data_IF_047996175782
#
_entry.id   IF_047996175782
#
_cell.length_a   1.000
_cell.length_b   1.000
_cell.length_c   1.000
_cell.angle_alpha   90.00
_cell.angle_beta   90.00
_cell.angle_gamma   90.00
#
_symmetry.space_group_name_H-M   'P 1'
#
loop_
_entity.id
_entity.type
_entity.pdbx_description
1 polymer ?
#
# COMPACT_ATOMS: atom_id res chain seq x y z
N UNK A 1 16.65 19.12 0.95
CA UNK A 1 15.42 18.61 0.18
C UNK A 1 14.73 20.13 -0.14
N UNK A 2 14.61 20.59 -1.43
CA UNK A 2 14.13 21.96 -2.25
C UNK A 2 13.01 21.62 -2.48
N UNK A 3 11.97 21.88 -1.82
CA UNK A 3 10.04 21.50 -2.02
C UNK A 3 9.82 22.72 -3.13
N UNK A 4 9.60 22.31 -3.85
CA UNK A 4 9.21 23.34 -5.19
C UNK A 4 7.61 23.13 -5.38
N UNK A 5 6.65 23.95 -4.84
CA UNK A 5 5.90 23.99 -5.23
C UNK A 5 4.60 24.50 -6.18
N UNK A 6 4.32 23.94 -7.05
CA UNK A 6 4.02 24.43 -8.62
C UNK A 6 2.22 24.30 -8.35
N UNK A 7 1.83 25.89 -8.00
CA UNK A 7 0.50 26.25 -8.70
C UNK A 7 0.25 26.03 -9.76
N UNK A 8 -0.74 25.02 -10.31
CA UNK A 8 -1.23 24.89 -11.43
C UNK A 8 -2.57 25.97 -11.56
N UNK A 9 -2.34 27.31 -12.17
CA UNK A 9 -2.78 28.15 -12.26
C UNK A 9 -3.91 28.22 -13.34
N UNK A 10 -4.98 27.70 -13.17
CA UNK A 10 -5.89 27.80 -14.20
C UNK A 10 -6.66 29.55 -14.66
N UNK A 11 -5.95 30.15 -15.31
CA UNK A 11 -6.57 31.89 -15.85
C UNK A 11 -7.36 32.57 -14.59
N UNK A 12 -6.70 33.50 -13.71
CA UNK A 12 -7.45 34.55 -13.15
C UNK A 12 -6.28 35.51 -12.40
N UNK A 13 -6.01 36.74 -13.39
CA UNK A 13 -5.13 37.32 -12.81
C UNK A 13 -6.31 38.62 -11.51
N UNK A 14 -5.71 38.26 -10.25
CA UNK A 14 -5.76 39.59 -9.07
C UNK A 14 -4.75 39.61 -8.70
N UNK A 15 -4.05 40.91 -8.48
CA UNK A 15 -2.77 41.43 -7.77
C UNK A 15 -3.32 41.43 -5.71
N UNK A 16 -2.89 40.39 -5.04
CA UNK A 16 -2.76 40.00 -3.81
C UNK A 16 -1.85 40.75 -3.21
N UNK A 17 -2.29 41.79 -2.21
CA UNK A 17 -1.36 42.33 -1.71
C UNK A 17 -1.61 41.97 -0.49
N UNK A 18 0.14 41.14 -0.01
CA UNK A 18 0.01 40.42 1.67
C UNK A 18 0.34 41.42 2.72
N UNK A 19 -1.18 41.09 3.33
CA UNK A 19 -1.05 41.40 4.88
C UNK A 19 -1.57 40.15 5.69
N UNK A 20 -0.42 40.57 6.90
CA UNK A 20 -0.99 39.18 7.78
C UNK A 20 0.05 37.66 7.75
N UNK A 21 0.88 37.80 8.45
CA UNK A 21 1.58 36.95 8.65
C UNK A 21 0.96 35.79 9.85
N UNK A 22 0.11 34.67 9.19
CA UNK A 22 -0.30 33.50 9.98
C UNK A 22 0.61 32.12 9.49
N UNK A 23 1.20 31.77 10.44
CA UNK A 23 2.07 30.93 10.75
C UNK A 23 1.53 29.50 10.07
N UNK A 24 1.78 29.31 8.69
CA UNK A 24 1.82 28.05 8.22
C UNK A 24 2.38 27.42 7.94
N UNK A 25 2.35 25.94 8.57
CA UNK A 25 3.20 24.54 8.59
C UNK A 25 2.99 23.76 8.03
N UNK A 26 3.82 23.63 7.21
CA UNK A 26 3.73 22.36 6.33
C UNK A 26 5.61 22.20 6.36
N UNK A 27 5.61 20.53 7.01
CA UNK A 27 6.26 20.26 8.01
C UNK A 27 6.85 18.79 7.72
N UNK A 28 7.68 18.56 7.18
CA UNK A 28 8.35 16.77 7.35
C UNK A 28 8.61 16.67 8.49
N UNK A 29 7.65 16.70 9.73
CA UNK A 29 7.96 16.51 10.89
C UNK A 29 9.09 15.18 11.68
N UNK A 30 8.94 14.32 11.34
CA UNK A 30 9.18 13.11 11.64
C UNK A 30 9.99 12.04 11.07
N UNK A 31 11.34 11.53 10.93
CA UNK A 31 12.19 10.52 10.19
C UNK A 31 12.03 9.86 11.56
N UNK A 32 11.53 8.00 11.11
CA UNK A 32 11.82 6.98 12.09
C UNK A 32 13.02 6.13 11.40
N UNK A 33 13.52 5.54 11.93
CA UNK A 33 14.47 4.36 11.85
C UNK A 33 14.10 3.58 12.78
N UNK A 34 14.17 1.94 12.53
CA UNK A 34 14.54 1.35 13.26
C UNK A 34 15.49 0.40 13.31
N UNK A 35 15.85 -0.30 14.28
CA UNK A 35 17.07 -1.20 13.85
C UNK A 35 16.61 -2.68 14.67
N UNK A 36 15.59 -2.59 14.77
CA UNK A 36 14.86 -3.90 15.11
C UNK A 36 13.31 -4.14 14.48
N UNK A 37 12.82 -5.03 13.94
CA UNK A 37 11.61 -5.72 13.41
C UNK A 37 10.66 -5.28 14.29
N UNK A 38 9.91 -4.20 13.94
CA UNK A 38 8.65 -3.55 14.67
C UNK A 38 7.86 -2.83 13.79
N UNK A 39 6.72 -2.44 14.40
CA UNK A 39 5.78 -1.26 13.15
C UNK A 39 5.99 0.24 14.01
N UNK A 40 5.84 0.87 13.42
CA UNK A 40 5.81 2.36 13.74
C UNK A 40 4.31 2.35 14.73
N UNK A 41 4.74 3.13 15.71
CA UNK A 41 3.31 3.13 17.04
C UNK A 41 2.38 3.68 16.83
N UNK A 42 2.67 4.82 15.46
CA UNK A 42 1.49 5.58 15.25
C UNK A 42 0.88 5.05 14.09
N UNK A 43 -0.33 5.37 13.79
CA UNK A 43 -0.87 4.94 12.08
C UNK A 43 -0.35 5.25 10.73
N UNK A 44 -0.64 4.45 9.85
CA UNK A 44 -0.95 3.36 9.67
C UNK A 44 0.10 2.41 10.10
N UNK A 45 0.86 2.35 10.96
CA UNK A 45 1.41 1.74 11.66
C UNK A 45 2.42 0.81 10.65
N UNK A 46 3.33 0.93 10.12
CA UNK A 46 4.00 0.57 8.61
C UNK A 46 4.91 -0.48 9.34
N UNK A 47 5.24 -1.42 8.96
CA UNK A 47 6.84 -2.52 9.47
C UNK A 47 8.08 -1.59 8.78
N UNK A 48 8.84 -1.35 9.54
CA UNK A 48 10.27 -1.11 9.53
C UNK A 48 11.10 -2.26 9.31
N UNK A 49 11.84 -2.25 8.40
CA UNK A 49 12.77 -3.11 7.86
C UNK A 49 14.25 -2.81 8.31
N UNK A 50 14.18 -3.57 9.38
CA UNK A 50 15.77 -3.21 10.37
C UNK A 50 16.97 -2.89 9.98
N UNK A 51 17.41 -1.25 9.86
CA UNK A 51 18.89 -0.70 9.03
C UNK A 51 18.62 -0.34 8.08
N UNK A 52 17.62 -0.68 7.44
CA UNK A 52 17.44 -0.57 5.35
C UNK A 52 16.17 0.27 5.48
N UNK A 53 14.89 0.51 6.34
CA UNK A 53 13.97 1.20 6.06
C UNK A 53 14.09 2.72 6.56
N UNK A 54 13.38 3.63 6.57
CA UNK A 54 13.50 5.00 7.03
C UNK A 54 11.78 5.43 6.70
N UNK A 55 10.99 5.47 7.43
CA UNK A 55 10.09 6.04 7.64
C UNK A 55 9.89 8.02 7.71
N UNK A 56 8.82 8.45 6.78
CA UNK A 56 8.90 10.11 7.02
C UNK A 56 7.37 10.33 7.42
N UNK A 57 7.06 11.30 8.07
CA UNK A 57 5.77 11.46 8.05
C UNK A 57 5.40 13.25 7.80
N UNK A 58 4.77 13.38 6.81
CA UNK A 58 4.19 14.61 6.36
C UNK A 58 3.22 15.08 6.68
N UNK A 59 3.49 15.92 6.87
CA UNK A 59 2.18 17.14 8.13
C UNK A 59 1.71 18.19 7.21
N UNK A 60 0.14 18.90 6.62
CA UNK A 60 0.12 20.13 6.68
C UNK A 60 -0.80 20.18 7.57
N UNK A 61 -0.83 21.30 8.32
CA UNK A 61 -1.64 21.47 9.28
C UNK A 61 -1.83 23.22 9.15
N UNK A 62 -3.07 24.01 9.24
CA UNK A 62 -3.35 25.44 9.58
C UNK A 62 -2.97 26.02 8.26
N UNK A 63 -3.01 25.19 7.20
CA UNK A 63 -2.94 26.29 5.72
C UNK A 63 -3.90 27.38 5.63
N UNK A 64 -4.25 27.79 5.91
CA UNK A 64 -4.70 29.38 5.01
C UNK A 64 -4.44 28.94 3.61
N UNK A 65 -6.31 28.66 3.11
CA UNK A 65 -6.19 28.54 2.03
C UNK A 65 -7.44 29.40 1.58
N UNK A 66 -7.60 29.89 0.25
CA UNK A 66 -8.92 31.04 -0.45
C UNK A 66 -10.01 29.68 -0.87
N UNK A 67 -9.34 28.90 -1.17
CA UNK A 67 -9.73 27.26 -2.08
C UNK A 67 -11.20 26.42 -0.72
N UNK A 68 -12.48 27.09 -0.76
CA UNK A 68 -13.31 26.54 0.34
C UNK A 68 -13.71 24.96 0.29
N UNK A 69 -13.29 24.68 -0.80
CA UNK A 69 -13.50 23.11 -1.36
C UNK A 69 -12.12 22.96 -2.15
N UNK A 70 -11.24 23.36 -1.26
CA UNK A 70 -9.27 22.84 -1.74
C UNK A 70 -9.49 21.19 -1.57
N UNK A 71 -8.71 20.51 -2.67
CA UNK A 71 -8.31 19.03 -2.10
C UNK A 71 -6.45 19.53 -2.18
N UNK A 72 -5.51 19.05 -1.31
CA UNK A 72 -4.06 19.12 -1.88
C UNK A 72 -3.92 17.67 -2.00
N UNK A 73 -2.23 17.84 -2.20
CA UNK A 73 -1.74 16.54 -3.34
C UNK A 73 0.00 17.17 -2.81
N UNK A 74 0.76 15.76 -3.05
CA UNK A 74 2.08 16.12 -2.88
C UNK A 74 2.62 15.70 -4.83
N UNK A 75 3.55 16.51 -4.79
CA UNK A 75 4.19 15.19 -6.56
C UNK A 75 5.70 14.88 -5.83
N UNK A 76 5.63 13.95 -5.73
CA UNK A 76 7.23 12.93 -5.44
C UNK A 76 7.94 12.40 -6.69
N UNK A 77 9.56 13.10 -6.47
CA UNK A 77 10.27 12.70 -7.77
C UNK A 77 11.10 11.82 -7.09
N UNK A 78 10.80 10.23 -7.79
CA UNK A 78 11.36 9.21 -7.03
C UNK A 78 12.69 8.67 -7.94
N UNK A 79 14.56 8.87 -7.27
CA UNK A 79 15.40 8.58 -8.30
C UNK A 79 15.90 7.30 -7.73
N UNK A 80 16.55 6.47 -9.21
CA UNK A 80 16.68 5.10 -8.85
C UNK A 80 18.22 4.67 -9.54
N UNK A 81 18.90 4.04 -8.88
CA UNK A 81 20.13 3.80 -9.96
C UNK A 81 19.79 3.39 -10.83
N UNK A 82 18.70 1.91 -11.45
CA UNK A 82 18.37 1.80 -12.44
C UNK A 82 17.77 2.07 -13.41
N UNK A 83 18.24 2.77 -14.60
CA UNK A 83 17.39 3.50 -15.66
C UNK A 83 16.07 2.44 -16.11
N UNK A 84 15.81 4.00 -16.31
CA UNK A 84 14.53 3.80 -16.94
C UNK A 84 13.78 4.55 -18.21
N UNK A 85 13.44 3.83 -19.18
CA UNK A 85 13.70 4.70 -20.49
C UNK A 85 11.80 5.39 -20.96
N UNK A 86 11.58 6.19 -21.69
CA UNK A 86 10.42 6.71 -22.19
C UNK A 86 9.00 5.88 -22.43
N UNK A 87 8.30 5.61 -21.54
CA UNK A 87 7.16 4.38 -21.81
C UNK A 87 7.27 3.13 -21.52
N UNK A 88 8.27 3.14 -19.80
CA UNK A 88 8.77 2.35 -19.37
C UNK A 88 7.90 2.88 -17.78
N UNK A 89 7.81 2.14 -16.97
CA UNK A 89 7.71 2.65 -15.22
C UNK A 89 8.51 1.57 -14.23
N UNK A 90 8.90 1.69 -13.13
CA UNK A 90 8.75 1.45 -11.81
C UNK A 90 7.33 0.42 -11.60
N UNK A 91 7.81 -1.14 -10.75
CA UNK A 91 6.66 -2.21 -10.90
C UNK A 91 6.15 -1.38 -9.93
N UNK A 92 4.79 -0.77 -9.91
CA UNK A 92 3.78 -0.28 -8.96
C UNK A 92 2.95 -1.45 -8.68
N UNK A 93 2.99 -2.34 -6.66
CA UNK A 93 2.07 -3.21 -6.63
C UNK A 93 1.30 -3.10 -5.88
N UNK A 94 -0.23 -3.26 -5.92
CA UNK A 94 -1.16 -2.81 -4.99
C UNK A 94 -1.24 -4.35 -4.48
N UNK A 95 -1.21 -4.69 -2.79
CA UNK A 95 -1.74 -5.71 -2.05
C UNK A 95 -2.35 -5.59 -1.13
N UNK A 96 -3.40 -6.30 -1.88
CA UNK A 96 -4.95 -6.81 -1.17
C UNK A 96 -4.26 -7.50 -0.12
N UNK A 97 -5.00 -7.00 1.46
CA UNK A 97 -4.65 -8.02 2.32
C UNK A 97 -6.16 -7.35 3.72
N UNK A 98 -7.08 -9.10 3.39
CA UNK A 98 -8.66 -9.08 4.42
C UNK A 98 -7.88 -8.93 6.07
N UNK A 99 -6.35 -8.64 6.06
CA UNK A 99 -5.32 -8.33 7.76
C UNK A 99 -5.72 -6.55 7.55
N UNK A 100 -6.61 -6.28 8.11
CA UNK A 100 -7.00 -4.49 9.10
C UNK A 100 -6.48 -4.18 10.41
N UNK A 101 -6.14 -5.14 11.26
CA UNK A 101 -5.93 -5.40 12.66
C UNK A 101 -4.72 -4.22 12.87
N UNK A 102 -3.62 -4.30 12.16
CA UNK A 102 -2.67 -3.20 11.92
C UNK A 102 -2.92 -1.52 11.52
N UNK A 103 -4.13 -1.43 10.76
CA UNK A 103 -5.02 -0.14 9.67
C UNK A 103 -6.62 -0.27 9.69
N UNK A 104 -7.04 -0.47 10.53
CA UNK A 104 -8.79 -0.65 10.05
C UNK A 104 -9.35 -0.11 9.45
N UNK A 105 -10.04 -0.55 8.66
CA UNK A 105 -10.38 0.08 7.05
C UNK A 105 -9.78 0.10 6.28
N UNK A 106 -8.29 -0.38 6.31
CA UNK A 106 -7.49 -0.29 5.04
C UNK A 106 -6.58 -1.23 5.01
N UNK A 107 -7.31 -2.21 3.45
CA UNK A 107 -6.98 -3.42 3.31
C UNK A 107 -5.84 -3.14 1.51
N UNK A 108 -5.64 -2.61 1.63
CA UNK A 108 -4.36 -1.81 0.67
C UNK A 108 -2.98 -1.53 1.17
N UNK A 109 -2.04 -1.98 1.19
CA UNK A 109 -0.66 -1.84 0.80
C UNK A 109 -0.08 -1.57 -0.15
N UNK A 110 0.54 -0.12 -0.83
CA UNK A 110 1.17 0.18 -2.57
C UNK A 110 2.11 -0.02 -2.12
N UNK A 111 3.22 -0.47 -3.14
CA UNK A 111 4.73 -0.60 -3.46
C UNK A 111 4.97 -0.36 -4.57
N UNK A 112 5.96 0.26 -4.78
CA UNK A 112 7.09 0.93 -5.76
C UNK A 112 8.65 0.41 -5.77
N UNK A 113 8.40 -0.56 -6.67
CA UNK A 113 9.50 -1.66 -6.63
C UNK A 113 10.62 -0.57 -7.90
N UNK A 114 11.73 -0.25 -7.23
CA UNK A 114 13.03 0.72 -8.04
C UNK A 114 13.49 0.07 -8.80
N UNK A 115 14.00 -1.54 -8.43
CA UNK A 115 14.73 -2.56 -9.43
C UNK A 115 13.73 -3.64 -9.96
N UNK A 116 12.42 -3.41 -10.32
CA UNK A 116 11.62 -3.92 -11.40
C UNK A 116 11.03 -3.34 -12.19
N UNK A 117 10.97 -3.37 -13.20
CA UNK A 117 9.46 -2.89 -14.13
C UNK A 117 8.53 -3.42 -14.43
N UNK A 118 7.69 -2.49 -15.17
CA UNK A 118 6.18 -3.06 -15.25
C UNK A 118 5.91 -3.77 -16.51
N UNK A 119 5.67 -5.33 -16.54
CA UNK A 119 5.57 -5.72 -17.47
C UNK A 119 4.50 -5.66 -18.68
N UNK A 120 3.59 -4.79 -18.33
CA UNK A 120 2.67 -4.24 -19.29
C UNK A 120 2.96 -3.43 -20.44
N UNK A 121 4.71 -3.18 -20.89
CA UNK A 121 4.85 -1.99 -21.53
C UNK A 121 6.17 -3.54 -22.36
N UNK A 122 5.89 -3.61 -23.69
CA UNK A 122 6.91 -4.43 -24.11
C UNK A 122 8.53 -3.77 -23.42
N UNK A 123 9.13 -4.17 -22.98
CA UNK A 123 10.82 -3.69 -22.36
C UNK A 123 11.97 -3.90 -23.67
N UNK A 124 11.61 -2.93 -23.95
CA UNK A 124 12.62 -3.11 -25.51
C UNK A 124 14.12 -3.39 -24.81
N UNK A 125 14.49 -2.47 -23.85
CA UNK A 125 15.74 -2.83 -23.38
C UNK A 125 15.44 -4.32 -22.41
N UNK A 126 16.39 -5.00 -22.81
CA UNK A 126 16.31 -6.18 -21.98
C UNK A 126 17.12 -5.84 -20.67
N UNK A 127 16.65 -6.85 -19.49
CA UNK A 127 16.99 -6.39 -18.48
C UNK A 127 18.61 -6.50 -18.76
N UNK A 128 19.28 -5.71 -18.12
CA UNK A 128 20.90 -5.97 -18.42
C UNK A 128 21.34 -7.42 -17.11
N UNK A 129 20.81 -8.41 -17.91
CA UNK A 129 21.19 -9.48 -17.39
C UNK A 129 22.61 -9.86 -17.50
N UNK A 130 23.31 -9.16 -17.53
CA UNK A 130 25.12 -9.54 -17.45
C UNK A 130 25.66 -8.28 -16.41
N UNK A 131 24.50 -7.21 -15.95
CA UNK A 131 24.84 -6.94 -14.79
C UNK A 131 25.48 -7.72 -13.79
N UNK A 132 26.49 -8.40 -13.09
CA UNK A 132 26.13 -9.03 -11.94
C UNK A 132 25.35 -8.90 -10.85
N UNK A 133 24.46 -9.16 -10.61
CA UNK A 133 23.24 -9.12 -9.74
C UNK A 133 24.16 -8.30 -8.80
N UNK A 134 23.05 -7.08 -8.50
CA UNK A 134 23.64 -6.08 -7.66
C UNK A 134 23.80 -6.36 -6.33
N UNK A 135 25.06 -6.57 -5.75
CA UNK A 135 25.20 -7.16 -4.30
C UNK A 135 24.39 -5.89 -3.32
N UNK A 136 23.73 -5.14 -3.88
CA UNK A 136 22.81 -4.07 -3.34
C UNK A 136 21.50 -4.33 -3.38
N UNK A 137 21.03 -4.30 -2.26
CA UNK A 137 19.31 -4.81 -2.37
C UNK A 137 18.82 -3.63 -3.14
N UNK A 138 18.04 -3.99 -4.11
CA UNK A 138 17.19 -2.76 -5.11
C UNK A 138 16.21 -1.75 -3.63
N UNK A 139 15.97 -0.56 -3.99
CA UNK A 139 14.83 0.39 -3.37
C UNK A 139 13.54 -0.10 -3.68
N UNK A 140 12.82 0.44 -2.52
CA UNK A 140 11.33 0.10 -2.52
C UNK A 140 10.75 1.04 -1.66
N UNK A 141 9.73 1.89 -2.18
CA UNK A 141 8.72 3.04 -1.65
C UNK A 141 7.43 1.79 -1.42
N UNK A 142 6.90 2.25 0.08
CA UNK A 142 5.63 1.58 0.62
C UNK A 142 5.08 2.50 1.41
N UNK A 143 3.47 2.74 1.34
CA UNK A 143 2.34 3.32 1.66
C UNK A 143 1.15 2.79 1.78
N UNK A 144 0.82 2.97 2.80
CA UNK A 144 -0.56 2.51 2.25
C UNK A 144 -1.85 3.48 1.87
N UNK A 145 -2.78 3.69 1.36
CA UNK A 145 -3.14 4.42 0.49
C UNK A 145 -4.64 5.30 1.48
N UNK A 146 -3.73 5.95 2.72
CA UNK A 146 -4.77 6.56 3.56
C UNK A 146 -4.08 7.91 4.46
N UNK A 147 -4.62 8.99 4.68
CA UNK A 147 -4.29 10.34 5.46
C UNK A 147 -5.22 10.16 6.53
N UNK A 148 -4.78 10.69 7.94
CA UNK A 148 -5.35 11.31 8.85
C UNK A 148 -5.58 12.66 9.00
N UNK A 149 -6.68 12.98 9.43
CA UNK A 149 -7.10 14.57 9.57
C UNK A 149 -7.16 14.83 11.42
N UNK A 150 -6.67 13.60 11.70
CA UNK A 150 -6.06 13.99 13.26
C UNK A 150 -4.85 13.81 13.85
N UNK A 151 -4.35 14.38 14.43
CA UNK A 151 -3.08 14.31 15.04
C UNK A 151 -3.10 13.29 16.23
N UNK A 152 -4.01 13.26 17.25
CA UNK A 152 -4.37 12.73 18.37
C UNK A 152 -4.96 11.06 17.80
N UNK A 153 -6.13 11.44 17.43
CA UNK A 153 -6.60 10.16 17.22
C UNK A 153 -6.74 9.80 15.42
N UNK A 154 -6.13 8.65 15.38
CA UNK A 154 -5.47 8.32 13.76
C UNK A 154 -6.96 6.94 13.77
N UNK A 155 -8.13 7.58 14.03
CA UNK A 155 -9.12 6.47 13.91
C UNK A 155 -9.80 6.47 12.41
N UNK A 156 -10.38 5.19 12.08
CA UNK A 156 -11.42 5.00 11.24
C UNK A 156 -12.05 6.30 10.63
N UNK A 157 -12.81 6.83 11.68
CA UNK A 157 -13.34 8.05 11.55
C UNK A 157 -12.83 9.46 10.75
N UNK A 158 -11.67 9.60 11.13
CA UNK A 158 -10.42 10.61 11.28
C UNK A 158 -9.77 10.23 9.63
N UNK A 159 -9.45 8.64 8.89
CA UNK A 159 -9.12 8.35 7.82
C UNK A 159 -9.34 9.05 6.48
N UNK A 160 -9.04 9.29 5.75
CA UNK A 160 -9.09 10.01 4.04
C UNK A 160 -8.18 9.18 3.37
N UNK A 161 -8.59 8.74 2.03
CA UNK A 161 -7.73 8.14 1.23
C UNK A 161 -6.56 9.18 0.78
N UNK A 162 -5.30 8.56 0.36
CA UNK A 162 -4.65 9.03 -0.20
C UNK A 162 -4.02 8.50 -1.74
N UNK A 163 -4.57 8.99 -2.24
CA UNK A 163 -4.51 8.10 -4.01
C UNK A 163 -3.60 8.80 -4.53
N UNK A 164 -2.52 7.30 -4.78
CA UNK A 164 -1.60 7.52 -5.91
C UNK A 164 -1.95 7.56 -7.11
N UNK A 165 -1.34 8.77 -7.82
CA UNK A 165 -2.58 9.26 -9.50
C UNK A 165 -1.80 8.12 -10.36
N UNK A 166 -2.65 7.99 -11.11
CA UNK A 166 -2.35 7.12 -12.44
C UNK A 166 -1.60 7.41 -13.01
N UNK A 167 -1.37 8.73 -13.65
CA UNK A 167 -0.78 9.15 -14.39
C UNK A 167 0.58 8.99 -13.32
N UNK A 168 2.05 8.82 -14.16
CA UNK A 168 2.95 8.78 -13.53
C UNK A 168 3.67 9.27 -14.92
N UNK A 169 5.25 9.96 -14.61
CA UNK A 169 5.52 10.54 -15.47
C UNK A 169 7.11 10.27 -15.78
N UNK A 170 7.83 9.67 -16.64
CA UNK A 170 9.33 9.50 -16.28
C UNK A 170 9.58 11.07 -16.90
N UNK A 171 10.43 11.63 -15.87
CA UNK A 171 10.74 12.79 -16.41
C UNK A 171 11.66 12.69 -17.51
N UNK A 172 10.90 13.88 -18.52
CA UNK A 172 11.53 14.28 -20.16
C UNK A 172 12.78 15.11 -19.42
N UNK A 173 13.71 15.37 -20.90
CA UNK A 173 14.65 15.88 -20.68
C UNK A 173 14.47 17.61 -20.37
N UNK A 174 13.61 18.20 -20.47
CA UNK A 174 13.24 19.80 -20.19
C UNK A 174 12.88 19.58 -19.02
N UNK A 175 12.34 19.25 -18.00
CA UNK A 175 11.92 18.70 -16.79
C UNK A 175 12.87 18.66 -16.15
N UNK A 176 13.97 17.71 -16.74
CA UNK A 176 14.98 17.69 -15.60
C UNK A 176 16.23 18.63 -15.42
N UNK A 177 16.52 19.24 -16.52
CA UNK A 177 17.52 20.62 -16.80
C UNK A 177 16.01 21.32 -15.42
N UNK A 178 14.82 21.71 -15.74
CA UNK A 178 14.22 23.15 -14.68
C UNK A 178 14.27 22.15 -13.25
N UNK A 179 14.05 20.95 -13.12
CA UNK A 179 13.59 20.89 -11.61
C UNK A 179 14.51 20.64 -10.52
N UNK A 180 15.82 19.73 -11.61
CA UNK A 180 16.95 18.86 -10.62
C UNK A 180 17.95 20.06 -10.22
N UNK A 181 18.50 20.70 -10.73
CA UNK A 181 19.39 21.92 -10.48
C UNK A 181 19.79 21.68 -8.93
N UNK A 182 20.41 21.64 -8.12
CA UNK A 182 20.73 22.26 -6.56
C UNK A 182 19.78 21.27 -5.98
N UNK A 183 19.63 20.06 -6.15
CA UNK A 183 19.08 18.75 -5.37
C UNK A 183 20.13 17.92 -4.87
N UNK A 184 19.63 17.18 -4.22
CA UNK A 184 20.83 16.04 -3.37
C UNK A 184 20.74 15.17 -4.68
N UNK A 185 19.67 14.67 -5.10
CA UNK A 185 20.28 13.71 -6.10
C UNK A 185 21.07 14.38 -7.80
N UNK A 186 21.01 15.95 -7.88
CA UNK A 186 21.68 16.08 -8.80
C UNK A 186 23.11 16.16 -8.41
N UNK A 187 23.66 16.31 -7.47
CA UNK A 187 24.77 16.39 -6.73
C UNK A 187 25.30 15.00 -6.22
N UNK A 188 24.45 13.89 -6.32
CA UNK A 188 25.02 12.60 -5.89
C UNK A 188 25.07 11.94 -7.16
N UNK A 189 24.11 11.64 -8.30
CA UNK A 189 24.33 10.59 -9.28
C UNK A 189 24.84 11.87 -10.57
N UNK A 190 25.68 12.68 -10.29
CA UNK A 190 26.33 13.69 -11.15
C UNK A 190 26.05 14.46 -12.92
N UNK A 191 26.87 12.63 -13.21
CA UNK A 191 26.74 13.04 -14.72
C UNK A 191 25.58 12.36 -14.93
N UNK A 192 24.98 11.04 -14.41
CA UNK A 192 24.16 9.86 -14.49
C UNK A 192 22.43 10.82 -14.49
N UNK A 193 22.55 11.50 -13.87
CA UNK A 193 21.39 12.32 -13.75
C UNK A 193 21.07 13.11 -14.80
N UNK A 194 22.23 13.97 -15.45
CA UNK A 194 21.78 14.65 -16.58
C UNK A 194 21.03 13.89 -17.91
N UNK A 195 20.44 14.64 -18.81
CA UNK A 195 20.10 14.03 -20.33
C UNK A 195 21.43 14.01 -20.81
N UNK A 196 21.68 12.10 -21.15
CA UNK A 196 22.10 11.50 -22.06
C UNK A 196 21.52 10.64 -23.35
N UNK A 197 22.20 10.65 -24.22
CA UNK A 197 21.89 10.00 -25.51
C UNK A 197 21.86 8.67 -25.19
N UNK A 198 22.79 8.27 -24.36
CA UNK A 198 22.40 6.27 -23.57
C UNK A 198 21.73 6.53 -22.80
N UNK A 199 20.28 5.85 -22.90
CA UNK A 199 19.42 5.62 -21.73
C UNK A 199 20.20 4.35 -20.79
N UNK A 200 20.83 3.49 -21.08
CA UNK A 200 21.63 2.39 -20.05
C UNK A 200 22.48 3.10 -18.85
N UNK A 201 22.94 4.79 -19.02
CA UNK A 201 23.78 5.33 -18.60
C UNK A 201 23.22 6.11 -17.34
N UNK A 202 21.55 6.47 -17.50
CA UNK A 202 20.93 7.15 -17.05
C UNK A 202 20.38 6.82 -15.96
N UNK A 203 20.18 7.40 -14.80
CA UNK A 203 19.78 7.36 -14.13
C UNK A 203 17.75 7.41 -13.94
N UNK A 204 16.73 6.52 -13.34
CA UNK A 204 15.34 6.21 -13.56
C UNK A 204 15.00 7.01 -12.68
N UNK A 205 14.16 7.90 -13.35
CA UNK A 205 13.22 8.62 -12.56
C UNK A 205 11.75 9.13 -13.00
N UNK A 206 10.87 9.35 -11.81
CA UNK A 206 9.68 9.21 -11.63
C UNK A 206 8.55 9.84 -11.27
N UNK A 207 8.28 11.20 -11.30
CA UNK A 207 6.94 11.65 -10.57
C UNK A 207 5.67 10.98 -10.39
N UNK A 208 5.62 10.91 -9.00
CA UNK A 208 4.37 10.19 -8.45
C UNK A 208 3.59 11.07 -8.08
N UNK A 209 2.16 11.20 -8.14
CA UNK A 209 1.38 12.45 -8.02
C UNK A 209 0.53 11.58 -6.57
N UNK A 210 0.15 12.12 -5.54
CA UNK A 210 -0.19 11.37 -4.18
C UNK A 210 -1.17 12.69 -4.01
N UNK A 211 -2.82 12.25 -3.89
CA UNK A 211 -3.66 13.42 -3.59
C UNK A 211 -4.70 12.70 -2.21
N UNK A 212 -5.04 13.86 -1.62
CA UNK A 212 -5.47 13.35 -0.27
C UNK A 212 -7.23 14.04 0.05
N UNK A 213 -7.88 12.85 0.78
CA UNK A 213 -9.21 13.37 0.84
C UNK A 213 -10.04 12.36 0.34
N UNK A 214 -11.27 11.99 0.81
CA UNK A 214 -12.29 11.27 0.29
C UNK A 214 -13.69 11.76 -0.27
N UNK A 215 -14.15 11.73 -1.05
CA UNK A 215 -15.46 12.40 -1.72
C UNK A 215 -16.58 12.44 -0.51
N UNK A 216 -16.77 13.35 0.05
CA UNK A 216 -18.13 14.49 1.19
C UNK A 216 -17.06 14.65 2.65
N UNK A 217 -15.94 14.32 2.44
CA UNK A 217 -15.18 14.61 3.95
C UNK A 217 -15.21 16.23 4.46
N UNK A 218 -15.93 17.23 3.55
CA UNK A 218 -15.82 18.32 4.22
C UNK A 218 -14.82 19.30 3.61
N UNK A 219 -13.33 18.73 2.69
CA UNK A 219 -11.99 19.33 2.06
C UNK A 219 -11.45 19.42 3.50
N UNK A 220 -10.26 19.76 2.94
CA UNK A 220 -8.98 20.27 3.56
C UNK A 220 -10.12 21.17 4.85
N UNK A 221 -10.66 22.30 4.64
CA UNK A 221 -11.08 23.25 5.57
C UNK A 221 -12.34 22.82 6.44
N UNK A 222 -12.39 21.45 6.66
CA UNK A 222 -12.79 20.94 7.75
C UNK A 222 -12.21 20.64 8.76
N UNK A 223 -10.84 20.24 8.65
CA UNK A 223 -10.21 19.75 9.65
C UNK A 223 -8.42 20.50 9.80
N UNK A 224 -8.51 21.13 9.09
CA UNK A 224 -7.00 22.30 8.52
C UNK A 224 -5.86 21.26 9.31
N UNK A 225 -5.74 19.80 8.82
CA UNK A 225 -4.88 19.15 9.09
C UNK A 225 -4.90 17.73 7.60
N UNK A 226 -3.80 17.52 7.35
CA UNK A 226 -3.60 16.31 6.37
C UNK A 226 -2.28 15.61 7.69
N UNK A 227 -2.08 14.30 8.08
CA UNK A 227 -1.12 13.26 8.02
C UNK A 227 -0.86 12.12 7.19
N UNK A 228 0.11 12.18 7.04
CA UNK A 228 0.29 11.02 5.29
C UNK A 228 1.70 10.44 5.90
N UNK A 229 1.91 9.26 6.21
CA UNK A 229 3.25 8.16 6.25
C UNK A 229 3.46 7.95 4.64
N UNK A 230 4.93 7.04 4.92
CA UNK A 230 5.20 6.75 3.58
C UNK A 230 6.60 5.90 4.06
N UNK A 231 7.02 5.16 4.13
CA UNK A 231 8.60 4.01 3.93
C UNK A 231 8.97 4.13 2.72
N UNK A 232 10.25 4.70 2.93
CA UNK A 232 11.25 4.41 1.73
C UNK A 232 12.58 2.78 2.38
N UNK A 233 13.15 2.02 1.33
CA UNK A 233 13.83 1.12 2.20
C UNK A 233 15.19 0.73 1.15
N UNK A 234 15.43 -0.39 1.26
CA UNK A 234 16.21 -1.31 0.35
C UNK A 234 15.92 -2.83 0.80
N UNK A 235 15.64 -3.46 -0.65
CA UNK A 235 15.49 -5.35 -0.33
C UNK A 235 13.79 -5.35 -0.94
N UNK A 236 13.18 -6.48 -0.22
CA UNK A 236 12.03 -6.82 -0.38
C UNK A 236 10.94 -5.73 0.83
N UNK A 237 9.63 -5.37 0.00
CA UNK A 237 9.22 -4.14 0.88
C UNK A 237 8.66 -5.35 1.91
N UNK A 238 8.31 -5.07 3.19
CA UNK A 238 7.83 -6.23 4.09
C UNK A 238 6.34 -6.17 4.03
N UNK A 239 5.73 -7.56 4.08
CA UNK A 239 4.54 -7.46 4.00
C UNK A 239 3.63 -8.14 5.43
N UNK A 240 2.39 -7.90 4.97
CA UNK A 240 1.83 -7.75 6.71
C UNK A 240 0.63 -9.34 6.20
N UNK A 241 1.28 -10.40 7.19
CA UNK A 241 0.31 -11.21 6.71
C UNK A 241 -1.28 -11.57 7.60
N UNK A 242 -1.87 -12.93 7.93
CA UNK A 242 -3.27 -12.85 8.32
C UNK A 242 -3.04 -12.68 9.88
N UNK A 243 -3.40 -11.88 10.21
CA UNK A 243 -3.90 -11.86 11.72
C UNK A 243 -3.86 -13.48 12.52
N UNK A 244 -3.22 -13.39 13.58
CA UNK A 244 -3.89 -14.52 14.52
C UNK A 244 -5.23 -14.67 14.39
N UNK A 245 -5.83 -13.37 15.12
CA UNK A 245 -7.55 -13.66 15.13
C UNK A 245 -8.35 -14.35 13.89
N UNK A 246 -7.58 -13.09 12.69
CA UNK A 246 -8.46 -14.30 11.71
C UNK A 246 -7.94 -15.68 11.09
N UNK A 247 -7.12 -16.45 11.34
CA UNK A 247 -6.40 -17.58 11.64
C UNK A 247 -7.30 -18.41 12.52
N UNK A 248 -7.66 -17.77 13.72
CA UNK A 248 -8.22 -18.76 14.63
C UNK A 248 -9.61 -18.64 14.06
N UNK A 249 -10.49 -17.48 13.80
CA UNK A 249 -11.71 -17.63 13.19
C UNK A 249 -11.65 -18.58 11.68
N UNK A 250 -10.73 -18.57 10.66
CA UNK A 250 -10.81 -19.64 9.74
C UNK A 250 -10.41 -21.28 9.92
N UNK A 251 -10.04 -21.47 10.91
CA UNK A 251 -9.99 -22.30 11.37
C UNK A 251 -11.15 -22.92 12.42
N UNK A 252 -11.28 -22.62 13.39
CA UNK A 252 -12.80 -22.41 14.25
C UNK A 252 -13.83 -22.77 13.02
N UNK A 253 -13.84 -22.10 11.87
CA UNK A 253 -15.32 -22.23 11.11
C UNK A 253 -14.98 -23.42 10.34
N UNK A 254 -13.48 -23.80 9.83
CA UNK A 254 -13.17 -25.33 9.40
C UNK A 254 -13.65 -26.72 10.52
N UNK A 255 -13.22 -26.68 11.40
CA UNK A 255 -13.45 -27.71 11.87
C UNK A 255 -15.02 -27.72 12.70
N UNK A 256 -16.21 -26.65 12.63
CA UNK A 256 -17.12 -26.58 12.56
C UNK A 256 -17.80 -27.41 11.58
N UNK A 257 -17.32 -27.09 9.99
CA UNK A 257 -17.87 -27.67 8.93
C UNK A 257 -17.31 -28.86 9.08
N UNK A 258 -16.36 -29.06 9.25
CA UNK A 258 -15.61 -30.76 8.88
C UNK A 258 -15.99 -31.81 10.12
N UNK A 259 -16.71 -31.14 11.39
CA UNK A 259 -16.98 -31.92 12.81
C UNK A 259 -18.68 -32.18 12.39
N UNK A 260 -19.15 -31.32 11.57
CA UNK A 260 -20.82 -31.18 11.30
C UNK A 260 -20.76 -32.25 10.15
N UNK A 261 -19.96 -32.71 9.50
CA UNK A 261 -19.82 -33.83 8.15
C UNK A 261 -19.69 -34.67 8.69
N UNK A 262 -18.56 -35.09 9.15
CA UNK A 262 -18.09 -36.72 10.29
C UNK A 262 -19.18 -36.65 11.07
N UNK A 263 -19.84 -35.85 11.53
CA UNK A 263 -21.15 -36.40 12.62
C UNK A 263 -22.08 -36.79 11.67
N UNK A 264 -22.69 -35.74 11.07
CA UNK A 264 -23.85 -36.42 10.25
C UNK A 264 -23.68 -37.65 9.67
N UNK A 265 -22.73 -38.05 8.74
CA UNK A 265 -22.33 -39.25 8.55
C UNK A 265 -21.99 -40.30 9.37
N UNK A 266 -21.82 -40.02 10.33
CA UNK A 266 -21.79 -40.90 11.59
C UNK A 266 -22.71 -41.43 11.80
N UNK A 267 -24.42 -40.53 11.96
CA UNK A 267 -25.35 -40.76 12.47
C UNK A 267 -25.89 -41.24 11.56
N UNK A 268 -25.85 -41.15 10.01
CA UNK A 268 -26.55 -41.79 8.71
C UNK A 268 -26.26 -43.45 9.11
N UNK A 269 -24.80 -43.57 9.24
CA UNK A 269 -24.37 -44.90 9.06
C UNK A 269 -24.68 -45.60 10.36
N UNK A 270 -25.16 -44.98 11.63
CA UNK A 270 -25.82 -45.88 12.58
C UNK A 270 -27.17 -45.82 12.38
N UNK A 271 -27.84 -45.23 11.65
CA UNK A 271 -29.41 -45.28 11.18
C UNK A 271 -29.82 -46.34 10.19
N UNK A 272 -28.64 -46.43 9.20
CA UNK A 272 -28.19 -47.20 8.34
C UNK A 272 -28.29 -48.90 9.21
N UNK A 273 -27.47 -49.18 10.10
CA UNK A 273 -27.02 -50.25 10.62
C UNK A 273 -28.50 -50.54 11.28
N UNK A 274 -28.87 -49.74 11.96
CA UNK A 274 -30.30 -49.92 12.84
C UNK A 274 -31.25 -50.66 12.08
N UNK A 275 -31.34 -49.79 11.13
CA UNK A 275 -32.49 -50.40 9.65
C UNK A 275 -32.73 -51.31 9.38
N UNK A 276 -31.29 -51.64 9.13
CA UNK A 276 -30.65 -53.65 8.69
C UNK A 276 -31.20 -54.44 10.16
N UNK A 277 -30.73 -53.87 10.73
CA UNK A 277 -31.17 -54.95 12.28
C UNK A 277 -32.47 -55.29 12.14
N UNK A 278 -32.90 -53.96 12.51
CA UNK A 278 -34.53 -54.11 12.48
C UNK A 278 -35.25 -55.21 11.07
N UNK A 279 -34.82 -55.06 10.00
CA UNK A 279 -35.11 -55.81 8.39
C UNK A 279 -34.70 -57.39 9.42
N UNK A 280 -33.64 -57.95 9.99
CA UNK A 280 -33.36 -59.03 9.99
C UNK A 280 -34.49 -59.90 11.12
N UNK A 281 -34.72 -58.91 12.44
CA UNK A 281 -35.57 -59.12 13.04
C UNK A 281 -36.61 -59.68 12.66
N UNK A 282 -37.45 -58.77 11.69
CA UNK A 282 -38.65 -59.28 11.31
C UNK A 282 -38.59 -60.52 10.55
N UNK A 283 -37.33 -60.37 9.86
CA UNK A 283 -37.65 -62.18 8.77
C UNK A 283 -37.09 -63.14 9.78
N UNK A 284 -36.66 -62.91 10.81
CA UNK A 284 -36.79 -64.12 11.81
C UNK A 284 -37.69 -64.49 12.49
N UNK A 285 -38.79 -62.84 12.72
CA UNK A 285 -39.41 -63.44 13.47
C UNK A 285 -41.16 -64.14 12.48
N UNK A 286 -40.81 -63.94 11.27
CA UNK A 286 -41.69 -64.21 10.31
C UNK A 286 -41.64 -66.03 10.51
N UNK A 287 -40.26 -66.71 10.45
CA UNK A 287 -39.96 -67.81 10.28
C UNK A 287 -40.18 -68.65 11.24
N UNK A 288 -40.44 -68.06 12.57
CA UNK A 288 -40.36 -68.84 14.22
C UNK A 288 -42.46 -68.95 14.32
N UNK A 289 -42.83 -68.32 13.56
CA UNK A 289 -44.44 -68.27 13.32
C UNK A 289 -44.96 -69.39 12.60
N UNK A 290 -44.69 -69.69 11.17
CA UNK A 290 -44.63 -70.36 10.33
C UNK A 290 -43.90 -72.10 11.34
N UNK A 291 -43.38 -72.10 12.15
CA UNK A 291 -42.99 -73.23 12.46
C UNK A 291 -43.92 -73.97 13.58
N UNK A 292 -44.66 -73.22 14.51
CA UNK A 292 -45.34 -73.78 15.36
C UNK A 292 -47.26 -74.29 15.53
N UNK A 293 -47.04 -74.18 14.26
CA UNK A 293 -48.24 -74.61 12.99
C UNK A 293 -47.72 -75.71 12.68
N UNK A 294 -47.68 -77.06 13.35
CA UNK A 294 -47.74 -78.40 12.94
C UNK A 294 -48.42 -79.41 14.34
#
# INVERSE_FOLDING_TARGET
MKISFKTVNSSCHCPLELRTIQTVSISFTQFAISAVEQRNPRMPRLKFVPGLSIQFEFVMAKLHTKFTRGRFGLQLLFVSNESVILGEDFRLESLFSINDEVTPGTFEMVNIKLGERDNSTKSTLQPHSTAPQSSWPAGFIQARPVCYTSERYREVKASRDAKLGVHRAVLNTSDQVQLLPGTLPYLFYAQRIKPTDDPHEAVGMRLQNISFGTPGDGYYVHSGLIVWTISFGFGEPPMDGLSPLLIGLITLSAVVVLGSLLFGTMLILIFQRRYRFGEFQRLAETDTTSAVST
#
